data_IF_991670093018
#
_entry.id   IF_991670093018
#
_cell.length_a   1.000
_cell.length_b   1.000
_cell.length_c   1.000
_cell.angle_alpha   90.00
_cell.angle_beta   90.00
_cell.angle_gamma   90.00
#
_symmetry.space_group_name_H-M   'P 1'
#
loop_
_entity.id
_entity.type
_entity.pdbx_description
1 polymer ?
#
# COMPACT_ATOMS: atom_id res chain seq x y z
N UNK A 1 -18.59 14.78 -53.78
CA UNK A 1 -17.76 13.86 -53.80
C UNK A 1 -16.50 14.38 -53.78
N UNK A 2 -15.78 13.52 -52.37
CA UNK A 2 -15.88 12.69 -51.99
C UNK A 2 -14.91 12.66 -50.54
N UNK A 3 -15.51 11.61 -49.55
CA UNK A 3 -15.22 11.61 -48.20
C UNK A 3 -14.02 11.08 -48.19
N UNK A 4 -13.13 11.36 -47.28
CA UNK A 4 -11.58 10.29 -47.12
C UNK A 4 -12.17 9.74 -45.52
N UNK A 5 -12.01 8.34 -45.42
CA UNK A 5 -12.22 7.42 -44.41
C UNK A 5 -11.21 6.41 -44.37
N UNK A 6 -10.54 6.27 -42.82
CA UNK A 6 -9.90 5.86 -42.55
C UNK A 6 -8.98 5.89 -41.09
N UNK A 7 -8.69 5.06 -40.26
CA UNK A 7 -8.84 3.73 -39.74
C UNK A 7 -8.40 3.76 -38.25
N UNK A 8 -9.52 3.87 -37.65
CA UNK A 8 -9.74 2.96 -35.97
C UNK A 8 -8.78 2.19 -35.91
N UNK A 9 -7.96 2.46 -34.82
CA UNK A 9 -7.23 1.17 -34.41
C UNK A 9 -7.67 0.31 -33.38
N UNK A 10 -8.77 -0.73 -33.88
CA UNK A 10 -9.24 -1.58 -32.79
C UNK A 10 -8.03 -2.65 -32.15
N UNK A 11 -7.80 -2.20 -30.77
CA UNK A 11 -7.30 -3.27 -30.11
C UNK A 11 -8.22 -4.33 -29.62
N UNK A 12 -8.71 -5.24 -30.63
CA UNK A 12 -9.69 -6.55 -30.27
C UNK A 12 -8.38 -7.99 -29.67
N UNK A 13 -8.41 -8.41 -28.48
CA UNK A 13 -8.04 -9.33 -27.78
C UNK A 13 -9.23 -10.13 -27.67
N UNK A 14 -9.61 -11.10 -28.22
CA UNK A 14 -10.68 -12.07 -28.11
C UNK A 14 -9.94 -13.07 -27.06
N UNK A 15 -10.37 -13.01 -25.96
CA UNK A 15 -10.07 -14.39 -24.75
C UNK A 15 -10.84 -15.43 -25.11
N UNK A 16 -10.56 -16.36 -25.23
CA UNK A 16 -11.17 -17.73 -25.60
C UNK A 16 -12.06 -17.89 -24.18
N UNK A 17 -12.67 -18.04 -23.71
CA UNK A 17 -13.66 -18.64 -22.58
C UNK A 17 -13.18 -20.48 -22.63
N UNK A 18 -12.48 -20.59 -21.62
CA UNK A 18 -11.83 -22.19 -21.24
C UNK A 18 -12.20 -22.24 -19.57
N UNK A 19 -12.97 -22.62 -19.73
CA UNK A 19 -13.96 -23.76 -18.31
C UNK A 19 -13.01 -24.95 -18.36
N UNK A 20 -12.32 -25.01 -17.98
CA UNK A 20 -11.32 -26.35 -17.76
C UNK A 20 -9.84 -26.78 -16.97
N UNK A 21 -9.94 -27.97 -15.98
CA UNK A 21 -9.21 -27.57 -15.55
C UNK A 21 -7.69 -27.68 -15.97
N UNK A 22 -6.96 -26.50 -15.50
CA UNK A 22 -5.16 -27.15 -15.96
C UNK A 22 -4.73 -28.24 -14.82
N UNK A 23 -3.64 -28.67 -16.03
CA UNK A 23 -2.93 -29.54 -15.47
C UNK A 23 -2.10 -29.00 -14.70
N UNK A 24 -1.34 -29.57 -13.38
CA UNK A 24 -0.35 -28.98 -13.03
C UNK A 24 1.18 -28.26 -13.47
N UNK A 25 1.82 -27.65 -13.40
CA UNK A 25 3.04 -27.11 -13.79
C UNK A 25 3.95 -28.03 -12.75
N UNK A 26 4.78 -28.68 -13.23
CA UNK A 26 5.64 -29.54 -11.88
C UNK A 26 7.08 -28.00 -11.64
N UNK A 27 6.90 -28.30 -9.82
CA UNK A 27 8.29 -27.23 -9.70
C UNK A 27 9.21 -27.97 -10.03
N UNK A 28 9.95 -26.45 -9.74
CA UNK A 28 11.78 -26.62 -10.13
C UNK A 28 12.50 -27.21 -8.91
N UNK A 29 13.51 -28.38 -9.19
CA UNK A 29 14.48 -29.24 -8.53
C UNK A 29 14.52 -28.22 -7.22
N UNK A 30 14.81 -28.63 -6.42
CA UNK A 30 14.71 -27.82 -5.04
C UNK A 30 13.86 -27.04 -4.75
N UNK A 31 12.46 -26.75 -4.77
CA UNK A 31 11.28 -25.98 -4.36
C UNK A 31 9.97 -26.99 -4.66
N UNK A 32 9.69 -27.24 -3.40
CA UNK A 32 8.32 -28.35 -3.10
C UNK A 32 7.75 -27.48 -2.30
N UNK A 33 6.51 -26.83 -3.11
CA UNK A 33 5.44 -26.28 -2.61
C UNK A 33 4.66 -27.24 -2.05
N UNK A 34 4.82 -26.92 -0.27
CA UNK A 34 3.72 -28.15 0.61
C UNK A 34 2.37 -27.53 -0.42
N UNK A 35 1.65 -28.91 -0.14
CA UNK A 35 -0.04 -28.47 -0.39
C UNK A 35 -0.40 -27.78 0.50
N UNK A 36 -1.56 -26.97 0.20
CA UNK A 36 -2.98 -26.67 0.80
C UNK A 36 -3.22 -27.46 1.62
N UNK A 37 -3.21 -27.51 3.14
CA UNK A 37 -3.66 -28.19 3.73
C UNK A 37 -5.61 -27.22 3.63
N UNK A 38 -6.58 -28.13 3.84
CA UNK A 38 -7.74 -27.85 3.64
C UNK A 38 -7.93 -27.73 5.37
N UNK A 39 -8.91 -26.14 5.44
CA UNK A 39 -9.95 -25.40 6.09
C UNK A 39 -10.41 -26.78 7.08
N UNK A 40 -9.72 -25.80 8.62
CA UNK A 40 -10.37 -26.79 9.52
C UNK A 40 -10.88 -25.48 10.25
N UNK A 41 -12.21 -25.20 10.71
CA UNK A 41 -12.57 -23.84 11.46
C UNK A 41 -13.14 -24.49 12.56
N UNK A 42 -12.04 -24.09 13.59
CA UNK A 42 -12.69 -23.16 15.04
C UNK A 42 -11.16 -22.98 15.86
N UNK A 43 -11.11 -21.93 16.31
CA UNK A 43 -9.91 -21.18 17.06
C UNK A 43 -10.43 -19.75 17.53
N UNK A 44 -11.19 -19.42 18.51
CA UNK A 44 -11.22 -18.59 19.73
C UNK A 44 -10.47 -17.57 19.52
N UNK A 45 -10.45 -16.48 19.10
CA UNK A 45 -10.06 -15.11 19.33
C UNK A 45 -9.76 -14.85 20.70
N UNK A 46 -9.02 -15.42 21.84
CA UNK A 46 -8.66 -14.64 22.95
C UNK A 46 -8.23 -13.19 22.69
N UNK A 47 -9.40 -12.11 23.37
CA UNK A 47 -8.83 -11.33 23.78
C UNK A 47 -8.44 -10.70 24.73
N UNK A 48 -6.79 -11.12 24.28
CA UNK A 48 -5.60 -10.52 25.40
C UNK A 48 -5.84 -8.72 24.53
N UNK A 49 -6.70 -8.32 25.85
CA UNK A 49 -6.87 -7.13 26.28
C UNK A 49 -5.69 -6.57 27.01
N UNK A 50 -4.33 -6.40 27.14
CA UNK A 50 -3.53 -6.39 28.74
C UNK A 50 -2.40 -5.39 27.71
N UNK A 51 -1.99 -3.79 28.09
CA UNK A 51 -1.72 -2.90 27.69
C UNK A 51 -0.60 -3.21 27.82
N UNK A 52 0.54 -2.72 26.60
CA UNK A 52 1.96 -1.88 26.28
C UNK A 52 1.80 -1.55 25.50
N UNK A 53 1.22 -0.36 24.95
CA UNK A 53 0.94 0.60 23.88
C UNK A 53 2.49 1.44 23.90
N UNK A 54 3.29 1.65 25.19
CA UNK A 54 4.58 2.17 25.30
C UNK A 54 5.46 1.68 24.52
N UNK A 55 5.52 -0.16 25.13
CA UNK A 55 7.13 -0.84 24.54
C UNK A 55 6.73 -1.54 23.35
N UNK A 56 5.79 -1.54 22.79
CA UNK A 56 5.64 -1.93 21.04
C UNK A 56 5.88 -0.97 20.26
N UNK A 57 5.54 0.16 20.74
CA UNK A 57 5.63 1.03 19.88
C UNK A 57 7.24 1.71 19.95
N UNK A 58 8.19 1.57 21.11
CA UNK A 58 9.41 1.51 20.59
C UNK A 58 9.97 0.81 20.23
N UNK A 59 9.70 -0.52 20.44
CA UNK A 59 9.98 -1.61 19.90
C UNK A 59 10.32 -1.67 18.34
N UNK A 60 8.76 -1.19 17.86
CA UNK A 60 8.75 -0.94 16.47
C UNK A 60 9.66 0.50 15.52
N UNK A 61 10.10 1.44 16.38
CA UNK A 61 10.61 2.67 16.28
C UNK A 61 12.13 2.18 16.23
N UNK A 62 12.62 1.77 16.70
CA UNK A 62 13.92 0.51 16.59
C UNK A 62 14.23 -0.47 15.29
N UNK A 63 12.91 -0.70 15.34
CA UNK A 63 12.71 -1.64 14.13
C UNK A 63 13.04 -0.87 12.58
N UNK A 64 12.39 0.06 12.48
CA UNK A 64 12.28 0.81 11.71
C UNK A 64 13.36 2.41 11.43
N UNK A 65 13.95 2.48 12.71
CA UNK A 65 15.45 2.98 12.84
C UNK A 65 16.53 2.15 11.91
N UNK A 66 16.33 1.29 12.69
CA UNK A 66 17.88 0.12 12.29
C UNK A 66 17.45 -0.22 10.50
N UNK A 67 15.91 -0.42 10.30
CA UNK A 67 15.81 -0.10 8.77
C UNK A 67 16.17 0.54 8.03
N UNK A 68 16.22 1.99 8.47
CA UNK A 68 15.99 2.88 7.26
C UNK A 68 18.37 3.41 7.46
N UNK A 69 18.64 2.71 8.72
CA UNK A 69 19.98 2.52 8.57
C UNK A 69 21.06 1.48 7.96
N UNK A 70 20.40 0.51 7.57
CA UNK A 70 20.71 -0.39 6.77
C UNK A 70 20.65 -0.04 5.33
N UNK A 71 18.94 0.60 5.13
CA UNK A 71 18.93 1.31 3.58
C UNK A 71 19.98 1.91 3.52
N UNK A 72 20.04 3.40 4.20
CA UNK A 72 20.64 4.41 4.02
C UNK A 72 22.18 4.79 4.80
N UNK A 73 22.95 3.50 4.49
CA UNK A 73 24.38 3.93 5.63
C UNK A 73 24.99 5.57 5.99
N UNK A 74 24.85 5.91 6.65
CA UNK A 74 25.30 7.37 7.37
C UNK A 74 24.44 8.39 7.35
N UNK A 75 22.89 7.41 7.50
CA UNK A 75 21.84 8.88 8.00
C UNK A 75 21.86 9.00 9.49
N UNK A 76 21.43 10.36 9.49
CA UNK A 76 20.53 10.49 10.84
C UNK A 76 19.69 9.49 11.67
N UNK A 77 19.04 8.65 10.93
CA UNK A 77 18.07 8.09 11.50
C UNK A 77 16.90 8.23 10.91
N UNK A 78 15.46 7.88 11.43
CA UNK A 78 14.47 8.30 11.22
C UNK A 78 14.18 10.00 10.58
N UNK A 79 14.74 10.90 11.26
CA UNK A 79 14.92 12.13 11.02
C UNK A 79 15.60 12.74 9.71
N UNK A 80 16.01 11.89 9.03
CA UNK A 80 16.73 11.64 7.51
C UNK A 80 15.23 13.00 6.66
N UNK A 81 15.38 13.55 5.85
CA UNK A 81 14.53 14.32 5.13
C UNK A 81 14.15 13.28 3.75
N UNK A 82 14.55 12.22 3.86
CA UNK A 82 13.67 10.76 2.63
C UNK A 82 13.23 10.02 3.62
N UNK A 83 13.10 9.82 4.96
CA UNK A 83 12.19 9.06 5.81
C UNK A 83 11.44 9.87 6.18
N UNK A 84 11.88 11.06 6.80
CA UNK A 84 10.77 11.67 7.41
C UNK A 84 10.33 13.24 6.75
N UNK A 85 9.49 13.68 5.88
CA UNK A 85 9.15 14.94 5.09
C UNK A 85 8.78 16.19 5.50
N UNK A 86 8.56 16.12 6.93
CA UNK A 86 8.41 17.01 8.02
C UNK A 86 9.47 17.08 9.06
N UNK A 87 10.65 16.74 9.08
CA UNK A 87 12.06 16.94 9.21
C UNK A 87 12.70 18.13 9.33
N UNK A 88 13.05 18.61 10.42
CA UNK A 88 13.43 20.43 10.39
C UNK A 88 14.69 20.17 8.74
N UNK A 89 15.43 19.38 8.99
CA UNK A 89 16.29 18.88 7.66
C UNK A 89 15.31 19.18 6.35
N UNK A 90 14.28 18.62 6.37
CA UNK A 90 13.28 18.80 5.03
C UNK A 90 12.81 20.48 4.74
N UNK A 91 12.74 20.61 6.22
CA UNK A 91 12.19 22.14 5.81
C UNK A 91 10.90 22.19 6.70
N UNK A 92 10.86 21.35 7.49
CA UNK A 92 10.22 21.12 8.95
C UNK A 92 8.76 21.21 8.93
N UNK A 93 8.13 21.86 9.11
CA UNK A 93 6.45 22.14 8.98
C UNK A 93 5.73 22.02 7.68
N UNK A 94 6.77 22.87 6.52
CA UNK A 94 6.70 23.45 5.42
C UNK A 94 6.62 22.45 4.16
N UNK A 95 5.47 21.65 4.08
CA UNK A 95 5.25 20.35 3.27
C UNK A 95 6.00 20.59 1.97
N UNK A 96 6.76 19.98 1.61
CA UNK A 96 7.80 20.14 0.60
C UNK A 96 6.79 18.73 -0.94
N UNK A 97 5.91 19.11 -0.82
CA UNK A 97 5.36 18.27 -2.07
C UNK A 97 4.57 18.79 -3.23
N UNK A 98 5.83 18.86 -4.03
CA UNK A 98 5.33 18.88 -5.65
C UNK A 98 4.39 19.06 -6.51
N UNK A 99 3.59 17.81 -5.84
CA UNK A 99 2.47 17.54 -6.48
C UNK A 99 1.12 18.50 -6.37
N UNK A 100 -0.14 18.58 -7.00
CA UNK A 100 -1.18 19.40 -6.48
C UNK A 100 -2.13 18.65 -5.71
N UNK A 101 -2.53 17.47 -5.89
CA UNK A 101 -3.05 16.38 -5.43
C UNK A 101 -2.33 14.85 -4.28
N UNK A 102 -2.66 14.35 -3.45
CA UNK A 102 -1.78 13.86 -2.53
C UNK A 102 -3.16 12.81 -2.23
N UNK A 103 -2.78 11.40 -2.38
CA UNK A 103 -3.62 10.56 -2.26
C UNK A 103 -2.74 9.63 -1.11
N UNK A 104 -3.58 9.27 0.11
CA UNK A 104 -2.50 8.33 1.22
C UNK A 104 -4.05 7.24 1.25
N UNK A 105 -2.85 6.15 0.94
CA UNK A 105 -3.93 4.97 0.93
C UNK A 105 -3.10 4.25 2.60
N UNK A 106 -4.11 3.73 3.85
CA UNK A 106 -3.52 3.48 4.70
C UNK A 106 -4.65 1.82 4.58
N UNK A 107 -4.12 0.94 5.27
CA UNK A 107 -5.26 -0.75 5.73
C UNK A 107 -5.04 -0.29 7.18
N UNK A 108 -6.14 -1.09 8.03
CA UNK A 108 -6.57 -0.45 9.11
C UNK A 108 -5.85 -1.45 10.01
N UNK A 109 -5.00 -2.88 9.74
CA UNK A 109 -3.98 -3.95 10.35
C UNK A 109 -2.96 -4.16 9.89
N UNK A 110 -3.01 -2.54 9.29
CA UNK A 110 -0.76 -2.35 8.68
C UNK A 110 -0.32 -1.27 9.66
N UNK A 111 0.80 -2.05 10.47
CA UNK A 111 1.63 -1.61 11.34
C UNK A 111 2.11 -0.12 11.40
N UNK A 112 2.50 0.47 9.51
CA UNK A 112 2.73 1.93 9.13
C UNK A 112 1.16 2.76 8.68
N UNK A 113 -0.14 2.18 9.47
CA UNK A 113 -1.42 2.69 9.52
C UNK A 113 -1.50 4.61 10.14
N UNK A 114 -0.32 4.51 11.32
CA UNK A 114 -0.53 5.61 12.05
C UNK A 114 0.34 6.61 11.54
N UNK A 115 1.69 5.91 10.69
CA UNK A 115 2.62 7.05 10.16
C UNK A 115 1.87 7.47 8.59
N UNK A 116 0.79 6.75 7.94
CA UNK A 116 0.52 7.49 6.92
C UNK A 116 -0.49 8.06 7.27
N UNK A 117 -1.77 8.08 8.67
CA UNK A 117 -2.47 8.56 9.08
C UNK A 117 -1.57 10.21 9.26
N UNK A 118 -0.83 10.35 10.35
CA UNK A 118 0.04 11.40 11.13
C UNK A 118 0.95 11.91 9.45
N UNK A 119 1.04 11.14 8.85
CA UNK A 119 1.74 12.35 7.42
C UNK A 119 0.18 12.66 6.91
N UNK A 120 -0.77 12.25 6.24
CA UNK A 120 -1.76 12.94 6.04
C UNK A 120 -2.03 14.37 6.87
N UNK A 121 -2.21 14.21 7.96
CA UNK A 121 -2.15 14.86 9.09
C UNK A 121 -1.86 16.34 9.13
N UNK A 122 -0.25 15.96 9.05
CA UNK A 122 1.26 17.11 8.81
C UNK A 122 0.97 17.72 7.59
N UNK A 123 0.68 16.80 6.34
CA UNK A 123 0.19 17.99 5.19
C UNK A 123 -0.85 18.76 5.02
N UNK A 124 -1.75 17.93 5.89
CA UNK A 124 -2.79 18.92 6.21
C UNK A 124 -2.58 20.48 7.04
N UNK A 125 -1.88 20.46 7.79
CA UNK A 125 -1.44 20.85 8.92
C UNK A 125 -0.99 22.31 8.95
N UNK A 126 0.32 21.81 7.62
CA UNK A 126 1.29 22.13 6.91
C UNK A 126 0.86 23.82 5.92
N UNK A 127 -0.45 23.47 5.76
CA UNK A 127 -0.96 24.67 4.92
C UNK A 127 -0.56 24.30 3.04
N UNK A 128 -0.58 23.34 3.36
CA UNK A 128 -0.07 22.72 1.23
C UNK A 128 -1.48 23.12 0.99
N UNK A 129 -0.94 23.87 -0.49
CA UNK A 129 -2.16 24.41 -1.24
C UNK A 129 -2.88 23.50 -1.88
N UNK A 130 -2.44 22.38 -2.10
CA UNK A 130 -2.97 21.08 -2.64
C UNK A 130 -3.96 20.12 -1.94
N UNK A 131 -4.42 19.54 -2.89
CA UNK A 131 -5.65 18.58 -2.41
C UNK A 131 -5.02 17.39 -1.43
N UNK A 132 -5.48 17.02 -0.29
CA UNK A 132 -4.97 15.51 -0.02
C UNK A 132 -6.31 14.64 0.94
N UNK A 133 -6.02 13.76 -0.22
CA UNK A 133 -7.07 12.60 0.38
C UNK A 133 -6.96 11.83 1.22
N UNK A 134 -7.23 11.04 1.65
CA UNK A 134 -6.93 9.74 2.40
C UNK A 134 -7.88 8.72 2.22
N UNK A 135 -7.50 7.04 1.80
CA UNK A 135 -8.50 5.97 2.08
C UNK A 135 -8.28 5.22 2.84
N UNK A 136 -8.96 4.55 3.72
CA UNK A 136 -8.44 3.80 4.82
C UNK A 136 -9.10 2.39 4.51
N UNK A 137 -8.77 1.13 4.14
CA UNK A 137 -9.09 0.37 3.61
C UNK A 137 -9.33 -1.19 5.07
N UNK A 138 -10.28 -0.88 5.28
CA UNK A 138 -10.75 -1.00 7.02
C UNK A 138 -10.75 -3.09 6.61
N UNK A 139 -10.36 -3.93 7.83
CA UNK A 139 -10.11 -5.41 7.65
C UNK A 139 -8.85 -5.76 6.80
N UNK A 140 -7.92 -4.76 6.48
CA UNK A 140 -7.19 -5.17 5.66
C UNK A 140 -5.76 -5.06 6.24
N UNK A 141 -4.85 -5.88 6.03
CA UNK A 141 -3.19 -5.62 6.51
C UNK A 141 -2.48 -4.97 5.59
N UNK A 142 -0.59 -4.93 6.06
CA UNK A 142 0.07 -4.94 5.39
C UNK A 142 0.27 -5.09 3.65
N UNK A 143 0.14 -4.00 2.61
CA UNK A 143 0.48 -4.69 1.18
C UNK A 143 -0.64 -5.67 0.71
N UNK A 144 -2.01 -5.45 1.17
CA UNK A 144 -2.69 -6.44 1.03
C UNK A 144 -2.98 -6.75 -0.30
N UNK A 145 -3.29 -5.66 -1.31
CA UNK A 145 -3.70 -5.30 -2.92
C UNK A 145 -2.67 -6.20 -3.53
N UNK A 146 -1.67 -6.48 -3.01
CA UNK A 146 -0.42 -7.33 -3.56
C UNK A 146 -0.37 -8.67 -3.55
N UNK A 147 -1.29 -8.89 -2.10
CA UNK A 147 -1.58 -10.40 -1.86
C UNK A 147 -2.31 -10.96 -1.85
N UNK A 148 -3.29 -10.35 -2.31
CA UNK A 148 -4.81 -10.75 -2.75
C UNK A 148 -5.56 -9.46 -3.55
N UNK A 149 -4.91 -9.45 -5.16
CA UNK A 149 -5.47 -8.29 -5.72
C UNK A 149 -6.69 -8.01 -6.13
N UNK A 150 -7.19 -9.45 -6.13
CA UNK A 150 -8.95 -10.19 -6.22
C UNK A 150 -10.11 -9.48 -4.91
N UNK A 151 -9.24 -9.46 -3.85
CA UNK A 151 -10.37 -8.81 -3.17
C UNK A 151 -11.12 -7.62 -3.23
N UNK A 152 -12.71 -7.26 -2.46
CA UNK A 152 -13.15 -6.31 -3.01
C UNK A 152 -12.49 -5.10 -2.39
N UNK A 153 -12.23 -4.72 -1.32
CA UNK A 153 -11.24 -3.92 -0.72
C UNK A 153 -9.73 -3.49 -1.81
N UNK A 154 -8.93 -4.25 -2.43
CA UNK A 154 -8.07 -4.00 -3.34
C UNK A 154 -8.61 -3.09 -4.59
N UNK A 155 -9.77 -3.92 -4.92
CA UNK A 155 -10.51 -3.43 -6.84
C UNK A 155 -10.99 -1.79 -6.37
N UNK A 156 -11.91 -2.09 -4.78
CA UNK A 156 -12.01 -0.42 -4.44
C UNK A 156 -10.29 0.75 -4.21
N UNK A 157 -10.06 0.20 -3.41
CA UNK A 157 -8.40 0.57 -3.71
C UNK A 157 -7.93 1.40 -4.81
N UNK A 158 -8.37 -0.24 -6.18
CA UNK A 158 -7.95 0.50 -7.50
C UNK A 158 -8.49 1.83 -7.72
N UNK A 159 -9.52 1.37 -8.09
CA UNK A 159 -10.56 2.10 -8.49
C UNK A 159 -10.77 3.69 -7.94
N UNK A 160 -10.12 3.97 -6.39
CA UNK A 160 -10.01 5.04 -6.00
C UNK A 160 -8.71 5.86 -6.47
N UNK A 161 -7.54 4.86 -6.99
CA UNK A 161 -6.29 5.08 -6.81
C UNK A 161 -6.59 6.05 -8.86
N UNK A 162 -7.92 4.97 -9.42
CA UNK A 162 -7.69 5.50 -11.29
C UNK A 162 -8.55 6.81 -10.90
N UNK A 163 -9.07 6.45 -10.36
CA UNK A 163 -10.44 7.84 -10.10
C UNK A 163 -9.63 9.14 -9.55
N UNK A 164 -8.59 9.15 -8.45
CA UNK A 164 -7.63 9.63 -8.39
C UNK A 164 -6.69 10.60 -9.31
N UNK A 165 -6.21 9.48 -10.31
CA UNK A 165 -5.50 9.59 -11.65
C UNK A 165 -5.71 10.49 -12.71
N UNK A 166 -7.21 10.18 -12.64
CA UNK A 166 -7.90 11.03 -13.86
C UNK A 166 -8.69 12.34 -13.86
N UNK A 167 -8.97 12.59 -12.81
CA UNK A 167 -9.40 13.82 -11.80
C UNK A 167 -8.17 14.91 -12.25
#
# INVERSE_FOLDING_TARGET
MEKGKGLARRWAVELPDASSSSPAVPDPPGFTRSAPDADDAAGARQRKDSGDEGTTGKARKARADAFWRFLCPGTPGLDDPLSNPFSEAAGGSAARVAAERVLVCVAEKDDLRDRGVWYYESLKASGYPGEVELLESMGEGHVFYCMNPRCDRAREMEERVLGFLRK
#
